data_IF_352078941671
#
_entry.id   IF_352078941671
#
_cell.length_a   1.000
_cell.length_b   1.000
_cell.length_c   1.000
_cell.angle_alpha   90.00
_cell.angle_beta   90.00
_cell.angle_gamma   90.00
#
_symmetry.space_group_name_H-M   'P 1'
#
loop_
_entity.id
_entity.type
_entity.pdbx_description
1 polymer ?
#
# COMPACT_ATOMS: atom_id res chain seq x y z
N UNK A 1 -8.20 -1.01 -13.86
CA UNK A 1 -9.14 0.55 -13.10
C UNK A 1 -8.29 1.34 -12.38
N UNK A 2 -7.94 0.63 -10.64
CA UNK A 2 -7.40 1.46 -10.00
C UNK A 2 -5.83 1.78 -10.45
N UNK A 3 -4.99 0.03 -10.50
CA UNK A 3 -3.50 0.26 -10.84
C UNK A 3 -3.57 0.91 -12.23
N UNK A 4 -4.34 1.00 -13.24
CA UNK A 4 -4.44 1.66 -14.41
C UNK A 4 -4.45 3.26 -14.13
N UNK A 5 -4.72 3.60 -13.47
CA UNK A 5 -5.47 4.95 -12.97
C UNK A 5 -3.83 5.76 -12.60
N UNK A 6 -3.28 4.57 -11.75
CA UNK A 6 -2.21 4.94 -10.98
C UNK A 6 -1.01 5.03 -11.78
N UNK A 7 -1.38 4.29 -12.76
CA UNK A 7 0.10 4.10 -13.35
C UNK A 7 0.24 5.24 -15.08
N UNK A 8 -1.17 5.79 -15.30
CA UNK A 8 -1.05 6.80 -16.07
C UNK A 8 -0.99 7.89 -15.48
N UNK A 9 -1.46 8.12 -14.02
CA UNK A 9 -0.57 9.20 -12.94
C UNK A 9 0.37 9.47 -12.84
N UNK A 10 1.12 8.54 -12.52
CA UNK A 10 2.77 8.16 -12.61
C UNK A 10 3.45 8.75 -13.68
N UNK A 11 2.80 8.24 -14.88
CA UNK A 11 3.84 8.75 -15.97
C UNK A 11 3.36 9.83 -16.32
N UNK A 12 2.35 10.87 -16.42
CA UNK A 12 1.37 12.25 -16.48
C UNK A 12 2.83 13.01 -15.53
N UNK A 13 3.01 12.62 -14.43
CA UNK A 13 3.75 13.65 -13.53
C UNK A 13 5.18 12.95 -13.55
N UNK A 14 5.80 11.91 -14.49
CA UNK A 14 7.10 11.64 -14.89
C UNK A 14 7.41 11.24 -13.27
N UNK A 15 6.76 10.26 -12.03
CA UNK A 15 6.70 9.73 -11.50
C UNK A 15 7.22 7.95 -11.19
N UNK A 16 8.47 8.13 -10.82
CA UNK A 16 9.71 6.94 -11.12
C UNK A 16 8.42 5.69 -10.20
N UNK A 17 7.89 4.26 -10.74
CA UNK A 17 7.24 3.39 -9.79
C UNK A 17 8.23 2.31 -10.07
N UNK A 18 8.30 2.24 -8.78
CA UNK A 18 9.20 0.49 -8.32
C UNK A 18 8.08 -0.63 -8.52
N UNK A 19 8.04 -1.59 -8.87
CA UNK A 19 7.28 -3.09 -8.53
C UNK A 19 8.31 -4.02 -8.89
N UNK A 20 8.03 -4.94 -7.28
CA UNK A 20 8.56 -5.67 -7.20
C UNK A 20 7.68 -6.97 -7.32
N UNK A 21 7.45 -7.87 -8.26
CA UNK A 21 7.18 -8.85 -9.08
C UNK A 21 7.04 -10.39 -8.34
N UNK A 22 6.64 -10.50 -7.45
CA UNK A 22 6.22 -12.23 -6.62
C UNK A 22 6.48 -13.46 -7.51
N UNK A 23 5.61 -13.06 -8.76
CA UNK A 23 5.81 -13.85 -9.75
C UNK A 23 6.38 -14.15 -11.02
N UNK A 24 7.70 -12.95 -11.13
CA UNK A 24 8.55 -12.77 -12.56
C UNK A 24 9.29 -13.91 -12.42
N UNK A 25 9.54 -14.91 -12.31
CA UNK A 25 10.36 -16.07 -12.18
C UNK A 25 9.12 -17.08 -13.36
N UNK A 26 7.76 -17.07 -12.25
CA UNK A 26 7.14 -17.90 -12.86
C UNK A 26 6.97 -18.07 -14.62
N UNK A 27 6.88 -19.17 -15.41
CA UNK A 27 6.86 -19.19 -16.64
C UNK A 27 5.56 -19.12 -17.32
N UNK A 28 4.02 -19.84 -16.01
CA UNK A 28 2.94 -19.99 -16.02
C UNK A 28 2.42 -18.08 -16.18
N UNK A 29 2.69 -17.48 -15.34
CA UNK A 29 2.27 -15.75 -15.53
C UNK A 29 2.55 -15.26 -16.84
N UNK A 30 3.60 -15.49 -17.56
CA UNK A 30 3.84 -15.03 -18.68
C UNK A 30 2.44 -14.74 -19.61
N UNK A 31 1.33 -15.48 -19.15
CA UNK A 31 -0.01 -15.61 -19.91
C UNK A 31 -0.65 -14.62 -18.97
N UNK A 32 -1.06 -14.38 -17.87
CA UNK A 32 -2.09 -13.71 -17.18
C UNK A 32 -1.41 -12.81 -16.58
N UNK A 33 -0.64 -12.05 -16.74
CA UNK A 33 -0.74 -10.90 -15.75
C UNK A 33 0.20 -10.32 -16.46
N UNK A 34 0.35 -8.87 -17.22
CA UNK A 34 1.45 -8.10 -17.95
C UNK A 34 1.27 -6.70 -17.53
N UNK A 35 2.24 -6.65 -16.81
CA UNK A 35 2.53 -4.93 -16.04
C UNK A 35 2.51 -4.15 -17.90
N UNK A 36 1.83 -3.15 -18.10
CA UNK A 36 1.86 -2.20 -19.15
C UNK A 36 3.44 -1.98 -19.32
N UNK A 37 4.14 -1.86 -20.59
CA UNK A 37 5.46 -2.08 -20.95
C UNK A 37 5.40 0.04 -20.84
N UNK A 38 5.50 0.98 -19.66
CA UNK A 38 5.32 2.35 -19.48
C UNK A 38 6.83 2.37 -19.40
N UNK A 39 6.98 3.31 -19.87
CA UNK A 39 8.17 4.09 -19.23
C UNK A 39 7.99 5.01 -18.10
N UNK A 40 8.79 4.71 -17.11
CA UNK A 40 8.62 4.99 -16.06
C UNK A 40 8.22 4.01 -14.65
N UNK A 41 8.19 2.49 -15.45
CA UNK A 41 8.08 1.19 -14.49
C UNK A 41 9.20 0.40 -14.51
N UNK A 42 9.69 0.51 -13.12
CA UNK A 42 11.02 -0.18 -12.72
C UNK A 42 10.50 -1.79 -12.14
N UNK A 43 10.77 -2.57 -13.04
CA UNK A 43 10.16 -3.83 -12.41
C UNK A 43 11.40 -4.55 -11.84
N UNK A 44 11.18 -5.31 -10.54
CA UNK A 44 11.97 -6.05 -9.45
C UNK A 44 11.66 -7.15 -9.59
N UNK A 45 12.40 -8.27 -9.37
CA UNK A 45 12.69 -9.39 -9.19
C UNK A 45 11.69 -9.68 -7.81
N UNK A 46 11.47 -10.54 -7.25
CA UNK A 46 10.81 -11.05 -6.03
C UNK A 46 11.61 -10.84 -4.99
N UNK A 47 11.16 -10.28 -3.71
CA UNK A 47 12.05 -10.43 -2.66
C UNK A 47 11.88 -11.69 -1.34
N UNK A 48 12.66 -12.13 -0.77
CA UNK A 48 11.96 -12.58 0.18
C UNK A 48 11.13 -11.85 1.59
N UNK A 49 10.22 -12.74 1.69
CA UNK A 49 9.35 -11.51 2.97
C UNK A 49 10.03 -10.88 4.05
N UNK A 50 11.20 -11.91 4.40
CA UNK A 50 12.00 -10.66 5.42
C UNK A 50 12.58 -9.65 4.71
N UNK A 51 12.83 -9.42 3.88
CA UNK A 51 13.11 -7.96 3.45
C UNK A 51 12.31 -7.13 2.63
N UNK A 52 11.08 -7.53 2.86
CA UNK A 52 9.81 -6.44 2.56
C UNK A 52 9.87 -4.95 3.23
N UNK A 53 10.00 -5.28 4.35
CA UNK A 53 10.34 -4.03 5.32
C UNK A 53 11.24 -3.26 5.17
N UNK A 54 12.46 -3.66 4.37
CA UNK A 54 13.17 -2.90 3.96
C UNK A 54 12.96 -1.83 2.42
N UNK A 55 12.32 -2.21 1.83
CA UNK A 55 11.47 -1.74 0.70
C UNK A 55 10.78 -0.44 0.91
N UNK A 56 9.66 -0.94 2.25
CA UNK A 56 9.00 -0.06 2.74
C UNK A 56 9.54 1.83 3.04
N UNK A 57 10.61 1.20 3.62
CA UNK A 57 11.73 1.97 4.40
C UNK A 57 12.70 2.80 3.15
N UNK A 58 12.72 2.53 2.12
CA UNK A 58 13.84 2.64 0.95
C UNK A 58 12.99 3.98 0.21
N UNK A 59 11.64 3.53 0.09
CA UNK A 59 11.13 4.42 -0.79
C UNK A 59 10.21 5.35 -0.07
N UNK A 60 9.79 6.71 -0.48
CA UNK A 60 8.84 7.99 -0.13
C UNK A 60 7.66 7.62 0.18
N UNK A 61 7.22 6.79 -0.89
CA UNK A 61 5.56 6.29 -0.70
C UNK A 61 5.25 4.97 -1.19
N UNK A 62 4.71 4.22 -0.54
CA UNK A 62 4.22 2.74 -0.80
C UNK A 62 2.75 2.70 -1.16
N UNK A 63 2.29 1.77 -2.55
CA UNK A 63 1.11 1.77 -2.59
C UNK A 63 0.18 0.41 -2.25
N UNK A 64 -0.78 0.63 -1.82
CA UNK A 64 -1.61 -0.32 -1.35
C UNK A 64 -2.81 -0.62 -2.38
N UNK A 65 -3.09 -1.80 -2.59
CA UNK A 65 -4.41 -1.49 -3.90
C UNK A 65 -5.24 -3.38 -3.01
N UNK A 66 -6.41 -2.31 -2.45
CA UNK A 66 -7.31 -3.16 -1.61
C UNK A 66 -8.40 -3.78 -3.47
N UNK A 67 -8.27 -5.14 -3.61
CA UNK A 67 -8.85 -5.84 -4.80
C UNK A 67 -10.20 -6.16 -4.62
N UNK A 68 -10.68 -6.05 -2.91
CA UNK A 68 -11.97 -6.43 -2.53
C UNK A 68 -12.52 -4.67 -1.82
N UNK A 69 -13.30 -3.89 -2.67
CA UNK A 69 -13.41 -2.64 -2.45
C UNK A 69 -14.52 -2.37 -1.19
N UNK A 70 -15.69 -2.80 -1.34
CA UNK A 70 -16.86 -3.31 -0.74
C UNK A 70 -17.22 -4.23 0.84
N UNK A 71 -16.17 -5.07 1.20
CA UNK A 71 -16.25 -5.54 2.74
C UNK A 71 -15.53 -4.82 3.72
N UNK A 72 -16.33 -4.89 4.85
CA UNK A 72 -16.33 -4.43 5.82
C UNK A 72 -14.82 -4.49 6.79
N UNK A 73 -14.34 -5.74 6.52
CA UNK A 73 -13.09 -6.12 7.61
C UNK A 73 -12.10 -6.32 6.60
N UNK A 74 -12.08 -6.61 5.06
CA UNK A 74 -11.39 -7.14 4.36
C UNK A 74 -10.18 -6.08 3.89
N UNK A 75 -9.18 -6.07 4.33
CA UNK A 75 -7.75 -5.00 4.02
C UNK A 75 -6.69 -5.57 3.82
N UNK A 76 -5.81 -5.11 2.64
CA UNK A 76 -4.89 -6.21 2.43
C UNK A 76 -3.73 -5.70 3.02
N UNK A 77 -3.07 -7.15 3.22
CA UNK A 77 -2.05 -7.03 4.31
C UNK A 77 -0.96 -6.27 4.32
N UNK A 78 -0.29 -5.69 2.69
CA UNK A 78 0.19 -4.95 2.66
C UNK A 78 0.29 -3.15 3.45
N UNK A 79 -1.28 -3.16 3.38
CA UNK A 79 -1.21 -1.64 3.83
C UNK A 79 -1.03 -2.06 5.51
N UNK A 80 -1.23 -3.20 6.10
CA UNK A 80 -0.77 -3.27 7.46
C UNK A 80 1.02 -2.97 7.58
N UNK A 81 1.47 -3.45 6.65
CA UNK A 81 2.85 -4.01 6.90
C UNK A 81 3.47 -2.43 6.25
N UNK A 82 2.97 -1.65 5.21
CA UNK A 82 3.50 -0.43 4.90
C UNK A 82 3.73 0.41 6.69
N UNK A 83 2.36 0.61 6.88
CA UNK A 83 2.30 1.53 8.00
C UNK A 83 2.95 0.26 9.19
N UNK A 84 3.09 -0.25 9.60
CA UNK A 84 3.89 -0.87 10.65
C UNK A 84 5.34 -0.27 10.25
N UNK A 85 5.92 -0.41 9.18
CA UNK A 85 6.88 0.11 8.69
C UNK A 85 7.40 1.62 9.19
N UNK A 86 6.40 2.68 8.89
CA UNK A 86 5.97 3.87 9.29
C UNK A 86 6.28 4.47 7.73
N UNK A 87 5.78 3.49 6.92
CA UNK A 87 5.73 3.93 5.28
C UNK A 87 4.45 5.20 5.20
N UNK A 88 4.98 5.91 4.03
CA UNK A 88 3.61 6.63 3.67
C UNK A 88 2.85 5.93 2.29
N UNK A 89 1.38 5.98 2.84
CA UNK A 89 0.61 4.88 2.23
C UNK A 89 -0.53 5.54 1.41
N UNK A 90 -0.59 5.49 0.04
CA UNK A 90 -1.62 6.23 -0.76
C UNK A 90 -1.97 4.33 -1.08
N UNK A 91 -3.29 4.47 -1.25
CA UNK A 91 -4.26 3.43 -1.20
C UNK A 91 -5.55 3.75 -1.80
N UNK A 92 -6.68 2.61 -2.44
CA UNK A 92 -7.71 2.72 -3.04
C UNK A 92 -9.05 2.64 -1.31
N UNK A 93 -9.82 3.45 -1.88
CA UNK A 93 -10.72 3.12 -0.49
C UNK A 93 -11.83 1.79 -0.51
N UNK A 94 -12.11 1.59 0.36
CA UNK A 94 -12.74 0.51 1.14
C UNK A 94 -13.14 1.21 2.84
N UNK A 95 -14.73 0.67 2.97
CA UNK A 95 -15.14 -0.04 4.61
C UNK A 95 -13.82 0.44 5.74
N UNK A 96 -13.40 -0.68 5.33
CA UNK A 96 -12.74 -0.89 6.65
C UNK A 96 -11.48 -0.10 6.60
N UNK A 97 -10.69 0.82 5.09
CA UNK A 97 -9.97 1.55 5.11
C UNK A 97 -10.44 3.14 5.79
N UNK A 98 -12.25 3.36 5.41
CA UNK A 98 -12.49 4.86 5.83
C UNK A 98 -12.92 4.60 7.66
N UNK A 99 -12.74 3.33 8.18
CA UNK A 99 -13.30 3.53 9.12
C UNK A 99 -12.02 3.38 10.19
N UNK A 100 -10.85 2.95 10.07
CA UNK A 100 -9.80 2.64 10.92
C UNK A 100 -8.26 2.91 10.41
N UNK A 101 -8.19 3.36 9.18
CA UNK A 101 -6.88 3.44 8.47
C UNK A 101 -7.02 5.30 7.77
N UNK A 102 -8.22 5.25 7.75
CA UNK A 102 -8.31 6.86 7.07
C UNK A 102 -7.39 8.16 7.29
N UNK A 103 -7.57 8.24 8.74
CA UNK A 103 -6.23 9.05 9.42
C UNK A 103 -4.72 8.72 9.42
N UNK A 104 -4.52 7.57 8.44
CA UNK A 104 -2.98 6.96 8.50
C UNK A 104 -2.83 6.57 7.10
N UNK A 105 -3.53 7.41 6.16
CA UNK A 105 -3.02 6.98 4.63
C UNK A 105 -3.79 7.77 3.96
N UNK A 106 -3.07 8.02 2.81
CA UNK A 106 -3.73 9.22 1.73
C UNK A 106 -4.79 8.11 0.69
N UNK A 107 -5.86 7.89 0.68
CA UNK A 107 -7.34 7.89 -0.16
C UNK A 107 -7.01 8.24 -1.18
N UNK A 108 -7.06 7.66 -2.24
CA UNK A 108 -7.44 8.03 -3.41
C UNK A 108 -8.44 7.28 -4.43
N UNK A 109 -9.53 8.19 -4.51
CA UNK A 109 -10.90 7.63 -5.17
C UNK A 109 -10.78 7.78 -7.09
N UNK A 110 -10.22 9.19 -7.56
CA UNK A 110 -9.87 8.97 -9.14
C UNK A 110 -8.87 9.64 -9.37
N UNK A 111 -8.74 10.04 -10.39
CA UNK A 111 -7.29 10.33 -11.23
C UNK A 111 -6.97 11.71 -10.74
N UNK A 112 -7.67 12.68 -10.13
CA UNK A 112 -7.54 13.86 -9.75
C UNK A 112 -6.76 14.19 -8.90
N UNK A 113 -7.43 13.47 -7.82
CA UNK A 113 -6.90 13.40 -6.37
C UNK A 113 -5.68 12.22 -6.52
N UNK A 114 -5.52 11.41 -7.23
CA UNK A 114 -4.01 10.78 -7.08
C UNK A 114 -3.20 11.66 -7.73
N UNK A 115 -3.36 12.23 -8.79
CA UNK A 115 -2.61 13.60 -9.01
C UNK A 115 -1.99 14.16 -8.49
N UNK A 116 -2.82 14.87 -7.51
CA UNK A 116 -3.05 16.00 -6.32
C UNK A 116 -1.91 15.38 -5.63
N UNK A 117 -2.07 14.04 -4.76
CA UNK A 117 -1.39 13.57 -4.08
C UNK A 117 -0.01 13.33 -4.18
N UNK A 118 -0.04 12.60 -5.31
CA UNK A 118 1.54 12.16 -5.95
C UNK A 118 2.21 12.80 -6.38
N UNK A 119 1.89 13.91 -7.39
CA UNK A 119 2.32 15.25 -7.39
C UNK A 119 3.38 15.69 -6.07
N UNK A 120 2.08 15.85 -5.16
CA UNK A 120 2.94 16.66 -4.48
C UNK A 120 3.86 16.12 -3.29
N UNK A 121 3.47 14.32 -2.92
CA UNK A 121 4.65 13.50 -2.46
C UNK A 121 5.84 13.48 -3.34
N UNK A 122 5.91 13.44 -4.26
CA UNK A 122 7.19 13.28 -5.35
C UNK A 122 8.00 14.92 -5.42
N UNK A 123 7.28 15.94 -5.05
CA UNK A 123 8.20 16.96 -4.46
C UNK A 123 8.53 16.96 -3.25
N UNK A 124 7.88 15.83 -1.97
CA UNK A 124 9.13 15.88 -1.31
C UNK A 124 7.62 15.75 -0.07
N UNK A 125 7.77 14.71 0.76
CA UNK A 125 6.46 14.53 1.99
C UNK A 125 7.28 15.54 2.96
N UNK A 126 5.97 16.19 2.78
CA UNK A 126 5.83 17.39 4.12
C UNK A 126 5.47 16.68 5.56
N UNK A 127 6.19 17.59 6.54
CA UNK A 127 5.85 17.58 8.32
C UNK A 127 4.67 16.28 8.21
N UNK A 128 3.24 17.00 7.71
CA UNK A 128 2.38 16.37 8.19
C UNK A 128 2.20 14.95 7.60
N UNK A 129 2.93 14.56 6.19
CA UNK A 129 2.72 13.13 5.66
C UNK A 129 3.54 12.09 6.70
N UNK A 130 4.61 12.84 7.35
CA UNK A 130 5.78 12.28 7.98
C UNK A 130 5.01 11.75 9.17
N UNK A 131 4.24 12.48 9.78
CA UNK A 131 3.38 12.26 11.49
C UNK A 131 2.37 11.61 10.74
N UNK A 132 1.70 11.61 10.11
CA UNK A 132 0.64 10.68 9.08
C UNK A 132 1.35 9.01 9.61
N UNK A 133 2.20 8.69 9.13
CA UNK A 133 3.40 7.66 8.72
C UNK A 133 3.59 7.01 10.23
N UNK A 134 4.07 8.17 10.71
CA UNK A 134 4.53 7.58 12.29
C UNK A 134 3.10 6.96 13.08
N UNK A 135 2.49 8.08 13.01
CA UNK A 135 0.45 7.73 14.17
C UNK A 135 0.32 5.88 13.37
N UNK A 136 0.53 5.75 12.03
CA UNK A 136 0.06 5.00 11.77
C UNK A 136 0.79 3.85 12.24
N UNK A 137 2.03 4.04 11.87
CA UNK A 137 2.75 3.00 12.92
C UNK A 137 2.71 2.39 14.24
N UNK A 138 2.01 3.30 15.25
CA UNK A 138 1.85 3.23 16.58
C UNK A 138 0.53 2.56 16.05
N UNK A 139 -0.40 2.97 15.09
CA UNK A 139 -1.55 2.67 15.46
C UNK A 139 -1.60 1.04 15.14
N UNK A 140 -0.85 0.20 14.25
CA UNK A 140 -1.00 -0.94 13.82
C UNK A 140 -0.09 -1.71 14.91
N UNK A 141 0.79 -1.49 15.15
CA UNK A 141 1.71 -2.50 16.11
C UNK A 141 0.88 -1.94 17.64
N UNK A 142 -0.02 -1.30 18.25
CA UNK A 142 -0.58 -1.62 18.97
C UNK A 142 -1.91 -2.02 18.81
N UNK A 143 -2.51 -2.67 17.53
CA UNK A 143 -4.23 -2.97 17.82
C UNK A 143 -4.20 -4.32 16.59
N UNK A 144 -3.13 -4.42 15.53
CA UNK A 144 -2.98 -4.65 15.17
C UNK A 144 -1.90 -5.80 14.42
N UNK A 145 -1.13 -6.46 15.78
CA UNK A 145 -0.26 -7.56 15.94
C UNK A 145 -0.81 -8.45 15.71
N UNK A 146 -0.24 -9.74 15.54
CA UNK A 146 -0.52 -11.15 15.75
C UNK A 146 -1.15 -11.67 17.43
N UNK A 147 -0.13 -11.05 18.28
CA UNK A 147 -0.35 -10.75 19.69
C UNK A 147 -2.27 -10.66 19.14
N UNK A 148 -2.37 -9.75 19.47
CA UNK A 148 -4.01 -9.08 19.33
C UNK A 148 -5.11 -9.90 18.45
N UNK A 149 -4.31 -10.43 17.39
CA UNK A 149 -5.16 -11.45 16.61
C UNK A 149 -5.62 -13.11 17.04
N UNK A 150 -4.59 -13.44 17.97
CA UNK A 150 -4.77 -14.62 18.79
C UNK A 150 -5.59 -14.02 20.41
N UNK A 151 -5.50 -13.21 20.62
CA UNK A 151 -6.22 -12.75 21.63
C UNK A 151 -7.51 -12.78 21.29
N UNK A 152 -8.08 -11.33 20.76
CA UNK A 152 -9.69 -11.59 19.88
C UNK A 152 -10.01 -12.82 19.70
N UNK A 153 -9.47 -13.79 18.80
CA UNK A 153 -9.96 -15.40 18.61
C UNK A 153 -10.00 -16.44 19.77
N UNK A 154 -9.55 -16.46 20.89
CA UNK A 154 -8.88 -16.36 22.21
C UNK A 154 -10.77 -16.03 22.79
N UNK A 155 -10.63 -14.68 22.72
CA UNK A 155 -11.66 -14.14 23.56
C UNK A 155 -13.34 -14.88 22.83
N UNK A 156 -13.27 -14.67 21.96
CA UNK A 156 -14.02 -15.29 20.52
C UNK A 156 -14.68 -16.09 20.95
N UNK A 157 -13.93 -17.37 21.40
CA UNK A 157 -13.82 -18.93 21.98
C UNK A 157 -14.28 -19.45 23.01
N UNK A 158 -14.16 -18.38 23.60
CA UNK A 158 -14.33 -18.54 25.22
C UNK A 158 -13.34 -19.65 25.54
N UNK A 159 -12.01 -19.56 24.98
CA UNK A 159 -10.62 -20.69 25.63
C UNK A 159 -9.80 -20.02 27.09
#
# INVERSE_FOLDING_TARGET
>A
QFLDMIFDVCKNIAMPLHIYDRNSHRMSHFFEFRFPKNAGLHMHNQLPYTETGTVYKRYAVSLNVNSITNSETMCSRRLLEILACGGILVTNNSPVVERQFRNFCHVVQDASQAQEVLARLAAGPGPEDKERAAAGAVYVRSHHTWQHRLEQLADTVNF
#
